data_IF_119303327364
#
_entry.id   IF_119303327364
#
_cell.length_a   1.000
_cell.length_b   1.000
_cell.length_c   1.000
_cell.angle_alpha   90.00
_cell.angle_beta   90.00
_cell.angle_gamma   90.00
#
_symmetry.space_group_name_H-M   'P 1'
#
loop_
_entity.id
_entity.type
_entity.pdbx_description
1 polymer ?
#
# COMPACT_ATOMS: atom_id res chain seq x y z
N UNK A 1 -7.37 5.06 -14.21
CA UNK A 1 -6.55 4.44 -12.48
C UNK A 1 -6.16 2.98 -12.39
N UNK A 2 -4.94 3.09 -12.34
CA UNK A 2 -4.46 1.42 -11.43
C UNK A 2 -4.62 1.23 -10.19
N UNK A 3 -4.85 -0.25 -10.03
CA UNK A 3 -4.77 -0.60 -8.24
C UNK A 3 -3.58 -1.88 -8.52
N UNK A 4 -2.88 -0.97 -7.35
CA UNK A 4 -1.59 -1.86 -6.92
C UNK A 4 -1.87 -2.51 -6.01
N UNK A 5 -2.60 -3.70 -5.97
CA UNK A 5 -3.08 -4.67 -4.71
C UNK A 5 -2.00 -5.76 -4.35
N UNK A 6 -1.57 -5.68 -3.30
CA UNK A 6 -0.33 -6.21 -2.98
C UNK A 6 -0.87 -7.40 -2.38
N UNK A 7 -0.13 -8.72 -2.01
CA UNK A 7 -0.27 -9.72 -0.92
C UNK A 7 -0.79 -9.59 0.37
N UNK A 8 -0.81 -8.45 0.80
CA UNK A 8 -1.36 -8.06 2.29
C UNK A 8 -3.22 -7.99 1.73
N UNK A 9 -3.36 -8.22 0.76
CA UNK A 9 -4.95 -7.85 0.71
C UNK A 9 -5.36 -9.56 0.59
N UNK A 10 -6.69 -9.48 0.35
CA UNK A 10 -7.65 -10.28 0.15
C UNK A 10 -7.13 -11.74 -0.80
N UNK A 11 -6.50 -12.80 -0.28
CA UNK A 11 -6.33 -13.85 -1.31
C UNK A 11 -7.09 -14.82 -1.79
N UNK A 12 -7.39 -14.35 -3.38
CA UNK A 12 -8.40 -14.60 -3.96
C UNK A 12 -8.06 -16.10 -4.23
N UNK A 13 -7.19 -16.53 -4.74
CA UNK A 13 -6.36 -17.84 -4.88
C UNK A 13 -6.71 -18.78 -3.55
N UNK A 14 -6.40 -18.10 -2.55
CA UNK A 14 -6.75 -19.02 -1.35
C UNK A 14 -8.40 -19.39 -0.69
N UNK A 15 -8.63 -18.20 -1.06
CA UNK A 15 -10.23 -18.30 -0.80
C UNK A 15 -11.06 -19.28 -2.11
N UNK A 16 -10.69 -19.72 -3.34
CA UNK A 16 -11.13 -20.40 -4.20
C UNK A 16 -10.36 -21.67 -3.84
N UNK A 17 -9.53 -21.99 -3.33
CA UNK A 17 -8.95 -23.37 -2.87
C UNK A 17 -10.08 -23.98 -1.49
N UNK A 18 -10.29 -22.95 -1.06
CA UNK A 18 -10.92 -23.58 0.26
C UNK A 18 -12.46 -23.61 -0.11
N UNK A 19 -12.66 -22.59 -1.29
CA UNK A 19 -14.51 -23.71 -1.99
C UNK A 19 -14.65 -24.35 -2.76
N UNK A 20 -12.91 -24.72 -3.65
CA UNK A 20 -13.45 -25.71 -4.26
C UNK A 20 -12.81 -27.45 -3.99
N UNK A 21 -11.64 -26.80 -3.01
CA UNK A 21 -11.18 -28.03 -2.47
C UNK A 21 -10.42 -28.07 -3.32
N UNK A 22 -9.90 -27.65 -4.30
CA UNK A 22 -8.63 -27.87 -4.97
C UNK A 22 -7.15 -27.46 -4.50
N UNK A 23 -6.81 -28.74 -4.57
CA UNK A 23 -4.68 -28.37 -4.25
C UNK A 23 -4.02 -27.44 -4.86
N UNK A 24 -3.72 -27.28 -5.79
CA UNK A 24 -3.79 -26.13 -6.68
C UNK A 24 -4.15 -24.61 -6.05
N UNK A 25 -4.61 -24.46 -5.51
CA UNK A 25 -4.97 -23.52 -5.21
C UNK A 25 -4.45 -23.07 -4.08
N UNK A 26 -4.14 -23.71 -3.28
CA UNK A 26 -2.79 -23.85 -1.88
C UNK A 26 -1.67 -23.03 -2.54
N UNK A 27 -1.22 -23.35 -3.40
CA UNK A 27 0.20 -23.26 -4.10
C UNK A 27 0.00 -21.59 -4.36
N UNK A 28 -0.90 -21.11 -5.27
CA UNK A 28 -0.66 -19.84 -5.76
C UNK A 28 -1.43 -19.01 -4.42
N UNK A 29 -1.91 -19.39 -2.95
CA UNK A 29 -2.11 -18.37 -2.24
C UNK A 29 -0.70 -17.61 -1.25
N UNK A 30 0.41 -18.21 -1.76
CA UNK A 30 1.28 -17.47 -1.26
C UNK A 30 2.39 -16.62 -2.71
N UNK A 31 1.55 -16.94 -3.76
CA UNK A 31 2.23 -16.30 -4.90
C UNK A 31 1.54 -14.77 -4.86
N UNK A 32 2.40 -13.66 -4.85
CA UNK A 32 2.40 -12.32 -5.04
C UNK A 32 3.46 -11.59 -4.45
N UNK A 33 3.17 -10.40 -5.00
CA UNK A 33 3.96 -9.13 -4.51
C UNK A 33 3.81 -8.18 -2.92
N UNK A 34 4.21 -8.16 -2.26
CA UNK A 34 4.17 -7.34 -1.49
C UNK A 34 3.88 -5.43 -2.02
N UNK A 35 2.53 -5.03 -1.45
CA UNK A 35 2.06 -3.98 -1.90
C UNK A 35 3.29 -2.68 -2.21
N UNK A 36 4.23 -2.79 -1.29
CA UNK A 36 4.93 -1.26 -1.48
C UNK A 36 6.00 -1.97 -2.41
N UNK A 37 6.50 -3.42 -3.34
CA UNK A 37 7.04 -3.37 -4.35
C UNK A 37 5.94 -3.87 -5.71
N UNK A 38 5.05 -4.27 -5.27
CA UNK A 38 3.74 -3.50 -6.62
C UNK A 38 3.62 -2.11 -7.10
N UNK A 39 3.42 -1.39 -5.72
CA UNK A 39 3.43 -0.13 -5.71
C UNK A 39 4.91 0.99 -6.63
N UNK A 40 6.17 0.32 -5.88
CA UNK A 40 7.30 0.66 -6.69
C UNK A 40 7.43 0.44 -8.23
N UNK A 41 7.14 -1.17 -8.22
CA UNK A 41 7.03 -1.43 -10.31
C UNK A 41 5.93 -0.17 -10.68
N UNK A 42 4.71 -0.49 -10.02
CA UNK A 42 3.39 0.76 -10.78
C UNK A 42 4.27 2.22 -11.41
N UNK A 43 5.02 2.34 -10.69
CA UNK A 43 5.50 3.66 -10.95
C UNK A 43 6.58 3.98 -12.21
N UNK A 44 7.30 2.83 -12.64
CA UNK A 44 7.87 2.69 -13.79
C UNK A 44 7.13 2.30 -14.63
N UNK A 45 6.17 1.73 -14.90
CA UNK A 45 5.40 1.11 -16.02
C UNK A 45 4.09 1.72 -16.11
N UNK A 46 3.50 2.45 -15.41
CA UNK A 46 2.61 2.92 -15.64
C UNK A 46 2.94 4.54 -15.74
N UNK A 47 1.97 5.07 -16.92
CA UNK A 47 2.41 6.79 -17.60
C UNK A 47 1.88 7.45 -16.51
N UNK A 48 2.48 8.19 -16.07
CA UNK A 48 2.37 9.62 -15.38
C UNK A 48 1.15 10.00 -15.28
N UNK A 49 0.08 10.65 -16.33
CA UNK A 49 -1.02 10.55 -16.22
C UNK A 49 -2.35 9.86 -15.75
N UNK A 50 -1.76 8.97 -15.32
CA UNK A 50 -3.10 7.61 -14.36
C UNK A 50 -2.51 7.44 -13.04
N UNK A 51 -4.00 7.74 -12.11
CA UNK A 51 -3.59 7.65 -10.87
C UNK A 51 -3.17 5.96 -10.14
N UNK A 52 -2.64 5.87 -9.81
CA UNK A 52 -1.96 5.05 -8.95
C UNK A 52 -2.62 4.53 -7.42
N UNK A 53 -3.65 3.47 -7.35
CA UNK A 53 -4.27 3.58 -5.91
C UNK A 53 -3.42 1.96 -5.94
N UNK A 54 -3.09 2.37 -4.38
CA UNK A 54 -2.34 1.31 -3.37
C UNK A 54 -2.96 0.78 -2.31
N UNK A 55 -3.58 -0.90 -2.82
CA UNK A 55 -4.10 -1.40 -1.76
C UNK A 55 -3.35 -2.46 -1.60
N UNK A 56 -4.57 -3.47 -0.39
CA UNK A 56 -3.97 -4.63 -0.05
C UNK A 56 -3.07 -4.36 1.31
N UNK A 57 -3.34 -5.16 2.20
CA UNK A 57 -2.61 -5.05 4.12
C UNK A 57 -2.20 -3.73 4.62
N UNK A 58 -2.79 -2.66 3.95
CA UNK A 58 -2.84 -1.23 4.23
C UNK A 58 -4.04 -1.12 5.39
N UNK A 59 -3.62 -1.04 6.85
CA UNK A 59 -4.31 -0.50 7.98
C UNK A 59 -4.35 0.46 9.46
N UNK A 60 -3.30 1.21 9.27
CA UNK A 60 -2.64 1.75 9.72
C UNK A 60 -2.28 3.79 8.61
N UNK A 61 -2.52 4.19 9.83
CA UNK A 61 -2.01 6.15 9.66
C UNK A 61 -0.15 5.85 8.83
N UNK A 62 0.39 5.26 9.32
CA UNK A 62 2.01 4.64 8.88
C UNK A 62 2.03 4.02 7.36
N UNK A 63 0.93 2.75 7.39
CA UNK A 63 0.61 2.44 6.02
C UNK A 63 0.88 3.43 5.22
N UNK A 64 -0.44 4.06 5.26
CA UNK A 64 -1.18 5.24 4.18
C UNK A 64 0.05 5.88 3.87
N UNK A 65 0.69 6.68 5.06
CA UNK A 65 1.91 7.78 4.46
C UNK A 65 2.95 7.06 4.17
N UNK A 66 3.68 5.60 4.15
CA UNK A 66 4.34 4.97 3.36
C UNK A 66 4.10 4.85 2.01
N UNK A 67 2.41 4.68 1.76
CA UNK A 67 1.98 4.18 0.90
C UNK A 67 2.09 5.64 -0.44
N UNK A 68 2.00 7.14 -0.13
CA UNK A 68 1.77 8.44 -0.73
C UNK A 68 3.01 8.27 -0.76
N UNK A 69 4.41 8.04 0.31
CA UNK A 69 6.01 8.67 -0.09
C UNK A 69 6.59 7.67 -0.86
N UNK A 70 6.12 6.13 -1.41
CA UNK A 70 5.74 5.41 -2.19
C UNK A 70 5.27 5.58 -3.59
N UNK A 71 4.67 7.10 -3.87
CA UNK A 71 4.01 7.34 -5.06
C UNK A 71 2.69 7.37 -5.17
N UNK A 72 1.67 6.30 -4.34
CA UNK A 72 0.65 6.59 -4.46
C UNK A 72 -0.40 7.81 -4.87
N UNK A 73 -1.13 8.11 -5.75
CA UNK A 73 -1.89 9.20 -5.48
C UNK A 73 -3.17 8.69 -4.72
N UNK A 74 -3.48 7.46 -4.25
CA UNK A 74 -4.80 7.24 -3.32
C UNK A 74 -4.41 6.11 -2.65
N UNK A 75 -5.16 5.63 -1.66
CA UNK A 75 -5.13 4.55 -0.85
C UNK A 75 -6.57 3.80 -0.70
N UNK A 76 -6.54 2.20 -0.87
CA UNK A 76 -7.54 1.69 -0.45
C UNK A 76 -7.65 0.77 0.61
N UNK A 77 -8.67 0.81 1.24
CA UNK A 77 -8.85 -0.17 2.94
C UNK A 77 -9.78 -0.53 2.41
N UNK A 78 -10.03 -1.90 2.37
CA UNK A 78 -11.03 -3.10 2.31
C UNK A 78 -11.33 -3.85 4.35
N UNK A 79 -10.03 -4.60 4.23
CA UNK A 79 -10.38 -5.81 5.23
C UNK A 79 -10.91 -5.26 6.35
N UNK A 80 -10.25 -4.21 6.91
CA UNK A 80 -10.47 -3.82 8.00
C UNK A 80 -11.77 -3.27 8.30
N UNK A 81 -12.39 -2.26 7.26
CA UNK A 81 -13.34 -1.69 6.89
C UNK A 81 -14.68 -2.72 7.28
N UNK A 82 -14.80 -3.59 6.10
CA UNK A 82 -15.89 -4.50 6.25
C UNK A 82 -16.16 -5.79 7.35
N UNK A 83 -14.80 -5.88 8.23
CA UNK A 83 -14.85 -6.56 9.79
C UNK A 83 -15.70 -6.00 10.27
N UNK A 84 -15.36 -4.22 10.59
CA UNK A 84 -15.54 -3.50 11.39
C UNK A 84 -17.40 -3.15 11.47
N UNK A 85 -17.57 -3.01 9.60
CA UNK A 85 -19.23 -2.78 9.30
C UNK A 85 -19.98 -4.44 10.07
N UNK A 86 -19.42 -5.49 9.99
CA UNK A 86 -20.25 -6.80 10.01
C UNK A 86 -20.12 -6.90 11.98
N UNK A 87 -18.71 -6.42 12.48
CA UNK A 87 -19.07 -6.71 13.99
C UNK A 87 -19.48 -5.74 14.57
N UNK A 88 -19.34 -4.44 14.53
CA UNK A 88 -19.21 -3.46 15.30
C UNK A 88 -20.54 -2.07 14.21
N UNK A 89 -20.80 -2.07 13.36
CA UNK A 89 -21.51 -1.44 12.85
C UNK A 89 -20.95 -0.26 11.81
N UNK A 90 -21.72 0.08 11.44
CA UNK A 90 -21.10 1.46 10.08
C UNK A 90 -20.94 2.52 11.17
N UNK A 91 -20.60 2.90 12.33
CA UNK A 91 -20.50 4.18 12.73
C UNK A 91 -19.08 4.12 13.49
N UNK A 92 -18.74 2.35 13.62
CA UNK A 92 -17.45 2.24 14.42
C UNK A 92 -16.13 2.36 12.90
N UNK A 93 -16.52 1.84 11.89
CA UNK A 93 -16.13 1.95 10.40
C UNK A 93 -15.36 3.18 10.43
N UNK A 94 -16.41 4.27 10.58
CA UNK A 94 -16.56 6.08 10.16
C UNK A 94 -15.13 6.44 11.38
N UNK A 95 -15.88 5.90 12.56
CA UNK A 95 -14.83 6.11 13.18
C UNK A 95 -13.07 5.94 13.34
N UNK A 96 -12.88 4.59 12.94
CA UNK A 96 -11.27 4.06 12.65
C UNK A 96 -11.34 4.73 10.76
N UNK A 97 -11.48 5.36 10.31
CA UNK A 97 -11.40 6.37 9.38
C UNK A 97 -11.27 7.96 9.61
N UNK A 98 -11.60 8.07 10.72
CA UNK A 98 -11.43 9.49 11.28
C UNK A 98 -10.22 9.24 12.16
N UNK A 99 -10.21 8.33 12.47
CA UNK A 99 -8.75 7.76 13.33
C UNK A 99 -7.55 7.77 12.41
N UNK A 100 -7.70 7.17 11.06
CA UNK A 100 -7.06 6.65 9.93
C UNK A 100 -6.24 8.41 9.82
N UNK A 101 -7.46 9.22 8.91
CA UNK A 101 -7.11 10.90 9.24
C UNK A 101 -6.56 11.50 9.96
N UNK A 102 -6.73 11.43 11.08
CA UNK A 102 -6.12 12.01 12.60
C UNK A 102 -4.27 11.23 12.51
N UNK A 103 -4.55 10.08 12.22
CA UNK A 103 -3.05 9.89 12.42
C UNK A 103 -2.09 10.13 11.15
N UNK A 104 -2.90 10.16 9.99
CA UNK A 104 -1.57 10.77 9.04
C UNK A 104 -1.68 12.22 8.89
N UNK A 105 -2.69 13.15 9.77
CA UNK A 105 -2.34 14.57 9.39
C UNK A 105 -0.87 14.61 10.20
N UNK A 106 -1.20 13.59 11.88
CA UNK A 106 0.41 13.75 12.85
C UNK A 106 1.81 13.29 12.08
N UNK A 107 1.57 12.46 10.89
CA UNK A 107 2.69 12.11 10.36
C UNK A 107 2.76 13.12 9.51
N UNK A 108 2.23 13.97 8.56
CA UNK A 108 2.43 15.20 8.05
C UNK A 108 2.97 16.25 8.67
N UNK A 109 2.47 16.55 10.03
CA UNK A 109 3.42 17.22 10.52
C UNK A 109 4.59 17.08 11.41
N UNK A 110 4.86 15.77 11.37
CA UNK A 110 6.31 15.53 11.76
C UNK A 110 7.22 15.58 10.92
N UNK A 111 6.86 15.22 9.86
CA UNK A 111 7.32 15.63 8.36
C UNK A 111 7.79 16.52 7.73
N UNK A 112 7.06 17.57 8.09
CA UNK A 112 6.68 19.32 6.88
C UNK A 112 5.61 19.10 6.49
N UNK A 113 4.71 18.31 6.12
CA UNK A 113 4.60 18.19 4.54
C UNK A 113 2.82 18.99 4.57
N UNK A 114 2.44 19.75 4.47
CA UNK A 114 0.75 20.25 4.16
C UNK A 114 -0.13 19.05 3.38
N UNK A 115 0.38 18.90 2.20
CA UNK A 115 -0.59 17.52 1.52
C UNK A 115 -0.03 16.13 1.49
N UNK A 116 -1.18 15.19 1.46
CA UNK A 116 -0.32 14.35 1.18
C UNK A 116 0.44 13.99 0.17
N UNK A 117 0.31 14.59 -1.04
CA UNK A 117 1.48 14.56 -2.08
C UNK A 117 2.70 14.89 -1.68
N UNK A 118 2.78 15.52 -1.05
CA UNK A 118 4.23 16.20 -0.47
C UNK A 118 5.16 14.95 0.54
N UNK A 119 4.16 13.65 0.91
CA UNK A 119 5.19 13.01 1.40
C UNK A 119 6.01 12.15 0.51
N UNK A 120 6.20 12.13 -0.48
CA UNK A 120 6.25 12.00 -2.09
C UNK A 120 7.92 12.85 -1.70
N UNK A 121 7.91 13.42 -1.16
CA UNK A 121 8.96 14.59 -0.96
C UNK A 121 10.00 13.87 -0.25
N UNK A 122 9.78 13.32 0.71
CA UNK A 122 10.37 13.11 2.14
C UNK A 122 11.06 12.22 1.80
N UNK A 123 12.35 12.14 2.29
CA UNK A 123 13.49 10.80 2.26
C UNK A 123 13.11 9.74 2.88
N UNK A 124 13.36 8.45 2.47
CA UNK A 124 12.93 7.30 2.83
C UNK A 124 14.44 6.72 2.70
N UNK A 125 14.22 5.55 4.08
CA UNK A 125 15.58 4.61 4.08
C UNK A 125 14.10 3.15 3.52
N UNK A 126 15.15 2.62 3.04
CA UNK A 126 14.58 1.12 2.32
C UNK A 126 15.38 0.34 2.32
N UNK A 127 15.68 -0.65 3.45
CA UNK A 127 16.10 -1.75 3.70
C UNK A 127 15.36 -3.55 3.56
N UNK A 128 15.99 -4.17 3.60
CA UNK A 128 16.11 -5.66 4.24
C UNK A 128 15.63 -5.93 2.83
N UNK A 129 14.21 -7.21 2.60
CA UNK A 129 13.50 -7.79 1.83
C UNK A 129 13.44 -6.31 0.67
N UNK A 130 12.92 -5.49 0.97
CA UNK A 130 12.43 -4.50 -0.44
C UNK A 130 13.91 -3.99 -0.74
N UNK A 131 14.93 -3.67 -0.17
CA UNK A 131 16.15 -3.56 -0.64
C UNK A 131 16.91 -4.59 -1.93
N UNK A 132 16.35 -5.75 -1.46
CA UNK A 132 17.19 -6.68 -1.97
C UNK A 132 16.20 -6.81 -3.45
N UNK A 133 15.45 -6.68 -3.18
CA UNK A 133 14.11 -6.85 -4.08
C UNK A 133 14.31 -5.84 -5.37
N UNK A 134 14.66 -4.39 -5.05
CA UNK A 134 14.73 -3.56 -5.89
C UNK A 134 16.03 -3.33 -6.20
N UNK A 135 17.34 -4.16 -6.07
CA UNK A 135 18.47 -4.11 -6.20
C UNK A 135 18.56 -5.09 -6.82
N UNK A 136 17.69 -6.13 -7.04
CA UNK A 136 17.45 -7.06 -8.34
C UNK A 136 17.32 -6.74 -9.38
N UNK A 137 15.92 -6.06 -9.03
CA UNK A 137 15.31 -5.44 -10.36
C UNK A 137 15.90 -4.77 -11.22
N UNK A 138 17.05 -3.56 -10.53
CA UNK A 138 18.15 -2.96 -11.08
C UNK A 138 17.78 -1.32 -10.66
N UNK A 139 16.65 -1.20 -10.10
CA UNK A 139 16.12 -0.11 -9.31
C UNK A 139 17.12 0.65 -9.21
N UNK A 140 17.88 2.08 -9.08
CA UNK A 140 18.17 2.96 -8.49
C UNK A 140 17.89 3.34 -6.90
N UNK A 141 17.65 2.20 -6.04
CA UNK A 141 17.39 2.61 -4.43
C UNK A 141 18.08 3.69 -3.96
N UNK A 142 19.08 3.92 -4.43
CA UNK A 142 19.43 5.46 -3.76
C UNK A 142 18.92 6.94 -4.30
N UNK A 143 18.57 6.43 -5.45
CA UNK A 143 17.48 8.07 -6.34
C UNK A 143 16.17 7.91 -5.85
N UNK A 144 15.94 6.82 -5.34
CA UNK A 144 14.21 6.30 -4.74
C UNK A 144 14.38 6.66 -3.07
N UNK A 145 15.60 6.59 -2.32
CA UNK A 145 15.48 7.03 -1.28
C UNK A 145 15.99 8.62 -0.85
N UNK A 146 16.35 9.13 -1.98
CA UNK A 146 16.65 10.79 -2.04
C UNK A 146 14.97 11.50 -1.73
N UNK A 147 14.65 12.59 -1.09
CA UNK A 147 14.03 13.74 -1.56
C UNK A 147 13.70 13.83 -3.23
N UNK A 148 12.59 13.83 -3.48
CA UNK A 148 12.38 13.61 -4.69
C UNK A 148 11.71 15.17 -4.85
N UNK A 149 11.85 15.86 -5.83
CA UNK A 149 11.59 16.68 -6.27
C UNK A 149 10.80 16.55 -7.45
N UNK A 150 9.33 16.31 -7.43
CA UNK A 150 8.49 15.49 -8.59
C UNK A 150 7.41 17.34 -8.61
#
# INVERSE_FOLDING_TARGET
MFNCAGAGGTNFPAIEAKRSGAILGEDFAAWGLPTCWSLIDGQYVIPKKHCLLASGGIRTAGDIAKAFALGADAVGITGPVLRLVIEEGVAKAIAYFEELAEGLMQYMLLLGCKHPYELRKVPLIIDGATRNYLDCRGYDVAALCKARNR
#
